data_IF_067941182002
#
_entry.id   IF_067941182002
#
_cell.length_a   1.000
_cell.length_b   1.000
_cell.length_c   1.000
_cell.angle_alpha   90.00
_cell.angle_beta   90.00
_cell.angle_gamma   90.00
#
_symmetry.space_group_name_H-M   'P 1'
#
loop_
_entity.id
_entity.type
_entity.pdbx_description
1 polymer ?
#
# COMPACT_ATOMS: atom_id res chain seq x y z
N UNK A 1 -36.86 15.91 -0.88
CA UNK A 1 -36.96 16.86 -0.60
C UNK A 1 -37.53 16.75 0.99
N UNK A 2 -37.91 16.26 1.46
CA UNK A 2 -38.57 16.41 3.26
C UNK A 2 -37.06 16.71 4.09
N UNK A 3 -35.69 17.03 3.83
CA UNK A 3 -35.05 17.08 4.61
C UNK A 3 -34.89 18.75 4.92
N UNK A 4 -35.45 19.22 4.01
CA UNK A 4 -35.50 20.60 4.07
C UNK A 4 -36.62 21.49 3.89
N UNK A 5 -37.84 20.31 3.29
CA UNK A 5 -39.12 21.29 2.65
C UNK A 5 -39.86 21.51 3.65
N UNK A 6 -39.79 19.87 4.42
CA UNK A 6 -40.91 19.89 5.71
C UNK A 6 -40.84 20.88 6.96
N UNK A 7 -40.16 21.10 7.65
CA UNK A 7 -40.01 22.41 8.15
C UNK A 7 -40.50 23.45 7.67
N UNK A 8 -40.27 24.31 6.78
CA UNK A 8 -40.84 25.02 5.68
C UNK A 8 -42.07 24.80 5.79
N UNK A 9 -43.03 23.94 5.04
CA UNK A 9 -44.20 24.10 4.87
C UNK A 9 -45.21 23.35 6.05
N UNK A 10 -44.52 23.18 7.30
CA UNK A 10 -45.02 23.64 8.50
C UNK A 10 -44.78 24.27 9.37
N UNK A 11 -44.12 25.59 9.13
CA UNK A 11 -44.35 26.80 9.61
C UNK A 11 -43.26 26.55 11.04
N UNK A 12 -42.35 25.92 10.67
CA UNK A 12 -41.49 25.75 11.75
C UNK A 12 -39.86 25.96 11.10
N UNK A 13 -39.56 27.29 10.11
CA UNK A 13 -38.37 27.40 9.62
C UNK A 13 -36.96 26.83 10.19
N UNK A 14 -37.19 27.15 11.59
CA UNK A 14 -35.65 27.12 12.56
C UNK A 14 -35.57 26.01 13.14
N UNK A 15 -36.61 25.38 12.72
CA UNK A 15 -36.38 24.10 13.22
C UNK A 15 -35.22 22.68 12.05
N UNK A 16 -34.00 22.47 12.69
CA UNK A 16 -32.95 22.02 12.32
C UNK A 16 -33.03 20.59 12.38
N UNK A 17 -32.68 19.76 11.09
CA UNK A 17 -33.10 18.29 10.80
C UNK A 17 -32.35 17.66 11.93
N UNK A 18 -32.60 16.29 12.68
CA UNK A 18 -32.18 15.43 13.20
C UNK A 18 -30.54 14.72 12.53
N UNK A 19 -29.32 14.88 13.94
CA UNK A 19 -28.19 14.71 13.14
C UNK A 19 -28.74 13.24 12.19
N UNK A 20 -28.94 12.16 12.88
CA UNK A 20 -29.78 10.87 12.61
C UNK A 20 -30.37 10.77 11.38
N UNK A 21 -31.17 11.55 11.12
CA UNK A 21 -32.43 11.78 9.98
C UNK A 21 -31.69 12.31 8.67
N UNK A 22 -30.97 13.45 8.91
CA UNK A 22 -29.66 14.02 7.74
C UNK A 22 -28.54 12.97 7.18
N UNK A 23 -28.16 12.40 7.81
CA UNK A 23 -27.25 11.47 8.10
C UNK A 23 -27.98 10.23 6.61
N UNK A 24 -28.85 9.91 7.27
CA UNK A 24 -29.58 8.43 6.59
C UNK A 24 -30.52 9.30 5.10
N UNK A 25 -30.61 10.35 4.95
CA UNK A 25 -30.73 11.27 3.70
C UNK A 25 -30.20 11.05 2.94
N UNK A 26 -28.81 11.71 3.22
CA UNK A 26 -27.59 11.71 2.56
C UNK A 26 -26.46 10.21 2.23
N UNK A 27 -26.78 9.29 3.17
CA UNK A 27 -26.59 8.17 3.04
C UNK A 27 -27.28 7.70 1.30
N UNK A 28 -28.45 7.90 1.60
CA UNK A 28 -29.59 7.40 0.55
C UNK A 28 -29.20 7.68 -0.62
N UNK A 29 -28.99 9.25 -0.41
CA UNK A 29 -28.98 9.80 -1.87
C UNK A 29 -27.36 9.56 -2.54
N UNK A 30 -26.16 9.13 -1.87
CA UNK A 30 -24.54 8.96 -2.47
C UNK A 30 -24.47 7.63 -2.56
N UNK A 31 -25.41 6.42 -2.08
CA UNK A 31 -25.17 4.77 -2.09
C UNK A 31 -25.03 4.95 -3.44
N UNK A 32 -25.41 5.51 -4.40
CA UNK A 32 -25.58 4.76 -5.97
C UNK A 32 -24.24 5.56 -6.85
N UNK A 33 -23.12 6.39 -6.14
CA UNK A 33 -21.61 7.15 -6.51
C UNK A 33 -20.80 7.30 -5.32
N UNK A 34 -20.85 5.80 -4.18
CA UNK A 34 -20.01 5.34 -3.28
C UNK A 34 -18.79 4.75 -4.48
N UNK A 35 -17.61 5.31 -4.38
CA UNK A 35 -16.56 4.45 -4.23
C UNK A 35 -15.90 3.82 -2.89
N UNK A 36 -16.87 3.29 -2.49
CA UNK A 36 -16.94 2.17 -1.29
C UNK A 36 -17.58 1.37 -2.15
N UNK A 37 -16.71 0.55 -2.21
CA UNK A 37 -15.59 -0.67 -1.76
C UNK A 37 -14.60 0.05 -1.76
N UNK A 38 -13.79 0.62 -3.20
CA UNK A 38 -12.72 0.20 -3.94
C UNK A 38 -11.05 1.02 -3.23
N UNK A 39 -12.53 2.60 -2.62
CA UNK A 39 -10.90 3.61 -2.10
C UNK A 39 -10.55 3.00 -1.11
N UNK A 40 -11.15 2.64 -0.08
CA UNK A 40 -9.73 1.92 0.97
C UNK A 40 -8.85 1.11 0.44
N UNK A 41 -9.30 0.35 -0.33
CA UNK A 41 -8.23 -1.11 -0.65
C UNK A 41 -7.38 0.05 -1.15
N UNK A 42 -7.25 1.13 -2.61
CA UNK A 42 -6.47 1.62 -2.97
C UNK A 42 -5.72 2.51 -2.08
N UNK A 43 -6.14 3.09 -0.84
CA UNK A 43 -5.11 3.86 -0.14
C UNK A 43 -4.27 2.82 0.82
N UNK A 44 -5.07 1.38 1.25
CA UNK A 44 -4.20 0.29 2.35
C UNK A 44 -3.25 0.34 0.60
N UNK A 45 -3.40 0.15 -0.18
CA UNK A 45 -2.13 -0.12 -1.30
C UNK A 45 -1.19 0.52 -1.32
N UNK A 46 -1.54 2.03 -1.38
CA UNK A 46 -1.10 3.32 -2.01
C UNK A 46 0.22 3.19 -0.41
N UNK A 47 -0.77 2.70 0.92
CA UNK A 47 0.37 3.40 1.98
C UNK A 47 1.20 1.92 2.16
N UNK A 48 0.71 0.66 1.43
CA UNK A 48 2.27 -0.37 1.62
C UNK A 48 3.36 0.36 0.41
N UNK A 49 2.46 0.38 -0.42
CA UNK A 49 3.85 1.12 -1.61
C UNK A 49 5.05 2.32 -1.36
N UNK A 50 3.91 3.34 -0.55
CA UNK A 50 4.78 4.24 0.27
C UNK A 50 5.98 3.45 1.15
N UNK A 51 5.82 2.77 2.19
CA UNK A 51 6.36 1.83 3.00
C UNK A 51 8.11 1.34 1.89
N UNK A 52 7.58 0.42 1.13
CA UNK A 52 8.45 -0.37 -0.01
C UNK A 52 9.57 1.27 -0.65
N UNK A 53 8.92 2.11 -0.83
CA UNK A 53 9.91 3.27 -1.59
C UNK A 53 10.57 3.97 -0.49
N UNK A 54 9.70 4.50 0.77
CA UNK A 54 10.51 5.20 1.48
C UNK A 54 10.81 4.19 2.86
N UNK A 55 10.94 2.56 2.95
CA UNK A 55 11.24 2.54 4.07
C UNK A 55 12.41 1.75 4.06
N UNK A 56 13.74 1.55 5.19
CA UNK A 56 14.84 1.00 5.17
C UNK A 56 15.17 -0.80 4.07
N UNK A 57 13.91 -0.77 3.55
CA UNK A 57 13.97 -2.16 2.52
C UNK A 57 13.69 -1.24 1.30
N UNK A 58 14.00 0.21 0.37
CA UNK A 58 13.35 0.83 0.00
C UNK A 58 14.56 -0.22 -1.66
N UNK A 59 13.01 -0.06 -2.98
CA UNK A 59 13.75 -0.41 -4.18
C UNK A 59 14.94 0.16 -4.50
N UNK A 60 15.12 1.74 -4.37
CA UNK A 60 15.42 2.31 -4.64
C UNK A 60 17.11 2.26 -4.61
N UNK A 61 17.26 1.98 -3.21
CA UNK A 61 18.70 1.73 -2.48
C UNK A 61 19.33 0.71 -2.58
N UNK A 62 17.76 -0.65 -3.27
CA UNK A 62 18.31 -1.85 -3.38
C UNK A 62 18.86 -1.95 -4.87
N UNK A 63 18.24 -1.34 -5.76
CA UNK A 63 18.83 -1.16 -7.16
C UNK A 63 20.22 -0.31 -7.35
N UNK A 64 20.16 0.69 -6.69
CA UNK A 64 21.42 1.64 -6.44
C UNK A 64 22.73 0.53 -5.91
N UNK A 65 22.65 -0.11 -5.67
CA UNK A 65 23.73 -1.16 -4.63
C UNK A 65 23.68 -2.10 -5.28
N UNK A 66 23.21 -2.60 -6.05
CA UNK A 66 23.37 -3.87 -7.44
C UNK A 66 24.43 -4.01 -7.56
N UNK A 67 25.33 -2.80 -8.49
CA UNK A 67 26.52 -3.05 -8.60
C UNK A 67 27.83 -3.39 -7.61
N UNK A 68 27.60 -2.68 -6.76
CA UNK A 68 28.22 -2.96 -5.68
C UNK A 68 28.49 -4.38 -4.96
N UNK A 69 27.15 -4.58 -4.60
CA UNK A 69 27.17 -5.88 -4.12
C UNK A 69 27.39 -7.15 -5.50
N UNK A 70 27.43 -6.85 -6.55
CA UNK A 70 28.09 -7.77 -7.87
C UNK A 70 29.29 -7.80 -7.51
N UNK A 71 30.17 -6.65 -7.11
CA UNK A 71 31.73 -6.72 -7.18
C UNK A 71 32.19 -7.39 -6.14
N UNK A 72 31.31 -7.24 -4.54
CA UNK A 72 31.68 -7.71 -3.33
C UNK A 72 31.56 -9.30 -4.03
N UNK A 73 30.46 -9.93 -4.07
CA UNK A 73 30.53 -10.92 -4.73
C UNK A 73 31.71 -11.70 -5.37
N UNK A 74 32.03 -11.14 -6.45
CA UNK A 74 33.34 -11.02 -7.26
C UNK A 74 34.59 -11.03 -6.98
N UNK A 75 34.62 -10.01 -6.19
CA UNK A 75 36.08 -10.17 -5.06
C UNK A 75 35.75 -11.45 -4.25
N UNK A 76 34.80 -11.95 -3.75
CA UNK A 76 34.44 -13.22 -2.73
C UNK A 76 35.07 -14.25 -3.50
N UNK A 77 34.72 -14.51 -4.88
CA UNK A 77 35.30 -15.28 -5.47
C UNK A 77 36.41 -15.40 -6.05
N UNK A 78 37.68 -14.14 -5.93
CA UNK A 78 38.68 -14.32 -6.18
C UNK A 78 39.33 -14.64 -5.22
N UNK A 79 39.20 -14.09 -4.26
CA UNK A 79 39.81 -14.34 -3.03
C UNK A 79 39.72 -15.87 -2.58
N UNK A 80 38.59 -16.06 -2.64
CA UNK A 80 38.40 -17.84 -2.11
C UNK A 80 38.02 -18.75 -3.42
N UNK A 81 38.72 -18.55 -4.63
CA UNK A 81 39.21 -19.54 -5.90
C UNK A 81 39.23 -21.03 -5.41
N UNK A 82 40.14 -21.07 -4.59
CA UNK A 82 40.61 -22.34 -4.47
C UNK A 82 40.17 -23.44 -3.65
N UNK A 83 39.57 -22.87 -2.82
CA UNK A 83 38.73 -23.27 -1.82
C UNK A 83 37.52 -23.22 -2.23
N UNK A 84 36.59 -22.80 -2.64
CA UNK A 84 35.37 -22.80 -3.70
C UNK A 84 35.78 -24.35 -5.03
N UNK A 85 36.76 -24.28 -5.08
CA UNK A 85 36.77 -24.88 -6.42
C UNK A 85 37.71 -25.99 -5.45
N UNK A 86 37.71 -26.45 -4.70
CA UNK A 86 38.13 -27.63 -4.34
C UNK A 86 36.79 -28.36 -3.43
N UNK A 87 36.10 -27.67 -2.62
CA UNK A 87 35.09 -28.14 -2.45
C UNK A 87 33.99 -28.56 -3.61
N UNK A 88 33.58 -28.14 -4.79
CA UNK A 88 33.07 -28.18 -5.48
C UNK A 88 33.61 -30.19 -6.08
N UNK A 89 34.88 -29.88 -6.60
CA UNK A 89 35.78 -31.33 -6.81
C UNK A 89 35.56 -32.10 -5.64
N UNK A 90 35.67 -31.45 -4.57
CA UNK A 90 35.59 -33.18 -3.71
C UNK A 90 33.86 -33.33 -3.43
N UNK A 91 32.70 -32.54 -3.70
CA UNK A 91 31.90 -33.13 -4.05
C UNK A 91 31.38 -33.90 -5.27
N UNK A 92 32.19 -33.79 -6.23
CA UNK A 92 31.60 -34.15 -7.63
C UNK A 92 32.15 -35.57 -7.46
N UNK A 93 33.20 -36.09 -6.21
CA UNK A 93 34.05 -37.31 -6.37
C UNK A 93 33.39 -38.18 -5.14
N UNK A 94 32.20 -37.41 -4.69
CA UNK A 94 31.16 -38.31 -3.53
C UNK A 94 29.87 -38.93 -4.14
N UNK A 95 29.50 -38.52 -5.20
CA UNK A 95 28.43 -38.99 -6.29
C UNK A 95 29.07 -39.73 -7.80
#
# INVERSE_FOLDING_TARGET
MRLIGCPLCRGVPSLMPCQGFCLNVVRGCLSSRGLEPDWGNYLDGLLILADKLQGPFSFELAAESIGVKISEGLMYLQENSAKVSAQVRGREGWR
#
